data_IF_317050189465
#
_entry.id   IF_317050189465
#
_cell.length_a   1.000
_cell.length_b   1.000
_cell.length_c   1.000
_cell.angle_alpha   90.00
_cell.angle_beta   90.00
_cell.angle_gamma   90.00
#
_symmetry.space_group_name_H-M   'P 1'
#
loop_
_entity.id
_entity.type
_entity.pdbx_description
1 polymer ?
#
# COMPACT_ATOMS: atom_id res chain seq x y z
N UNK A 1 -12.43 5.51 3.07
CA UNK A 1 -13.26 5.89 4.10
C UNK A 1 -13.85 7.19 3.87
N UNK A 2 -15.71 7.09 4.77
CA UNK A 2 -16.69 7.82 4.25
C UNK A 2 -16.63 8.53 5.41
N UNK A 3 -16.27 8.71 6.76
CA UNK A 3 -16.97 9.32 7.73
C UNK A 3 -15.82 10.34 8.08
N UNK A 4 -16.23 11.61 8.62
CA UNK A 4 -15.84 12.55 8.74
C UNK A 4 -16.09 13.44 9.91
N UNK A 5 -15.69 13.24 11.64
CA UNK A 5 -15.76 14.05 12.68
C UNK A 5 -15.00 15.69 12.43
N UNK A 6 -15.76 16.89 12.58
CA UNK A 6 -15.72 17.56 13.11
C UNK A 6 -15.53 18.48 14.55
N UNK A 7 -15.08 18.95 14.80
CA UNK A 7 -15.13 19.53 16.40
C UNK A 7 -14.50 20.53 16.61
N UNK A 8 -14.50 22.07 17.34
CA UNK A 8 -13.63 22.83 17.44
C UNK A 8 -12.57 22.05 18.16
N UNK A 9 -11.37 23.00 17.91
CA UNK A 9 -10.13 22.31 17.79
C UNK A 9 -9.06 20.97 16.86
N UNK A 10 -10.26 20.50 16.01
CA UNK A 10 -10.09 19.72 14.94
C UNK A 10 -9.27 20.35 13.70
N UNK A 11 -7.96 20.46 13.99
CA UNK A 11 -7.19 20.81 12.61
C UNK A 11 -6.62 19.85 11.82
N UNK A 12 -7.51 19.10 11.02
CA UNK A 12 -7.41 18.25 9.95
C UNK A 12 -8.43 17.09 9.52
N UNK A 13 -8.33 15.71 8.70
CA UNK A 13 -9.11 15.14 8.35
C UNK A 13 -8.68 13.62 9.01
N UNK A 14 -10.19 13.06 9.34
CA UNK A 14 -9.69 11.61 10.27
C UNK A 14 -10.77 10.85 9.19
N UNK A 15 -9.65 9.53 8.13
CA UNK A 15 -10.43 8.85 7.63
C UNK A 15 -10.16 7.53 8.32
N UNK A 16 -11.31 6.59 8.54
CA UNK A 16 -11.76 5.44 8.80
C UNK A 16 -10.45 4.47 8.04
N UNK A 17 -9.43 4.18 8.93
CA UNK A 17 -8.25 3.50 7.87
C UNK A 17 -7.94 2.32 9.12
N UNK A 18 -7.82 1.05 9.41
CA UNK A 18 -7.85 0.14 10.06
C UNK A 18 -6.69 -0.95 9.79
N UNK A 19 -5.48 0.12 10.42
CA UNK A 19 -3.93 -0.37 10.14
C UNK A 19 -3.93 -0.86 8.73
N UNK A 20 -4.68 -0.17 7.89
CA UNK A 20 -4.55 -0.24 6.51
C UNK A 20 -2.76 0.98 5.52
N UNK A 21 -2.49 0.36 4.58
CA UNK A 21 -1.32 1.96 4.22
C UNK A 21 -1.34 3.05 3.73
N UNK A 22 -0.79 3.67 4.28
CA UNK A 22 -1.02 4.93 4.19
C UNK A 22 0.16 5.46 3.12
N UNK A 23 -0.38 6.30 2.33
CA UNK A 23 0.33 7.35 1.05
C UNK A 23 0.82 9.05 1.04
N UNK A 24 1.75 8.81 0.74
CA UNK A 24 2.09 10.37 0.32
C UNK A 24 1.23 10.70 -0.42
N UNK A 25 0.27 12.32 -0.18
CA UNK A 25 -0.67 12.78 -0.26
C UNK A 25 0.22 13.41 -2.13
N UNK A 26 1.67 13.89 -1.79
CA UNK A 26 2.07 14.69 -3.09
C UNK A 26 3.18 14.49 -2.96
N UNK A 27 3.95 14.87 -4.03
CA UNK A 27 5.72 14.27 -4.03
C UNK A 27 6.23 15.71 -2.95
N UNK A 28 7.14 15.36 -2.07
CA UNK A 28 8.22 15.69 -0.96
C UNK A 28 9.30 15.31 -0.36
N UNK A 29 9.30 16.20 0.72
CA UNK A 29 10.56 15.63 1.59
C UNK A 29 9.75 15.61 3.14
N UNK A 30 10.42 14.30 3.36
CA UNK A 30 9.79 14.11 4.95
C UNK A 30 10.52 15.14 5.79
N UNK A 31 10.31 15.90 7.05
CA UNK A 31 10.44 16.73 7.94
C UNK A 31 10.24 15.98 9.11
N UNK A 32 9.52 15.02 9.95
CA UNK A 32 8.85 14.44 10.58
C UNK A 32 8.62 12.93 10.04
N UNK A 33 9.77 11.53 10.86
CA UNK A 33 8.74 10.51 10.74
C UNK A 33 9.56 10.24 12.33
N UNK A 34 8.54 10.33 13.29
CA UNK A 34 8.78 9.47 14.44
C UNK A 34 7.45 10.02 15.13
N UNK A 35 7.51 9.49 16.88
CA UNK A 35 6.48 9.69 17.99
C UNK A 35 6.78 11.64 17.42
N UNK A 36 5.49 11.95 17.91
CA UNK A 36 5.16 13.54 17.98
C UNK A 36 6.16 14.16 19.09
N UNK A 37 5.42 13.48 20.35
CA UNK A 37 6.11 13.81 21.35
C UNK A 37 6.84 12.22 21.96
N UNK A 38 8.42 12.32 21.79
CA UNK A 38 8.68 11.15 22.33
C UNK A 38 9.14 10.27 23.50
N UNK A 39 8.26 11.49 24.15
CA UNK A 39 8.43 10.85 26.19
C UNK A 39 7.16 11.15 25.97
N UNK A 40 6.02 10.87 25.16
CA UNK A 40 4.60 10.62 25.34
C UNK A 40 3.66 9.90 24.17
N UNK A 41 3.72 8.93 24.25
CA UNK A 41 3.28 7.55 23.70
C UNK A 41 1.83 7.51 23.30
N UNK A 42 1.11 8.24 24.46
CA UNK A 42 -0.25 8.39 24.63
C UNK A 42 -0.93 10.12 24.59
N UNK A 43 -0.51 10.72 23.99
CA UNK A 43 -0.58 12.11 23.96
C UNK A 43 -0.42 12.29 22.12
N UNK A 44 -1.26 13.66 21.83
CA UNK A 44 -1.04 13.88 20.73
C UNK A 44 -1.32 13.09 19.30
N UNK A 45 -0.87 13.16 18.17
CA UNK A 45 -0.87 12.67 17.32
C UNK A 45 -0.17 11.48 17.35
N UNK A 46 0.36 10.51 17.95
CA UNK A 46 1.40 9.42 18.40
C UNK A 46 2.24 9.46 17.21
N UNK A 47 2.42 8.16 16.49
CA UNK A 47 3.58 8.08 15.60
C UNK A 47 3.34 9.40 13.94
N UNK A 48 3.30 9.80 13.78
CA UNK A 48 3.48 11.14 12.96
C UNK A 48 4.93 11.15 11.98
N UNK A 49 4.20 11.38 10.25
CA UNK A 49 5.13 11.78 9.61
C UNK A 49 4.45 13.31 8.99
N UNK A 50 5.59 13.83 8.66
CA UNK A 50 5.34 15.09 7.68
C UNK A 50 5.94 15.42 7.35
N UNK A 51 5.05 15.95 5.79
CA UNK A 51 5.96 15.71 4.25
C UNK A 51 5.78 17.36 4.27
N UNK A 52 6.90 18.28 3.43
CA UNK A 52 6.85 19.50 2.96
C UNK A 52 6.77 18.65 1.59
N UNK A 53 6.06 20.09 1.06
CA UNK A 53 5.97 20.39 -0.18
C UNK A 53 6.61 21.50 -0.86
N UNK A 54 6.93 21.31 -2.70
CA UNK A 54 7.60 22.65 -3.59
C UNK A 54 6.70 23.71 -3.51
N UNK A 55 5.52 23.75 -2.63
CA UNK A 55 4.72 24.95 -2.98
C UNK A 55 4.22 25.84 -1.71
N UNK A 56 4.99 25.41 -0.36
CA UNK A 56 4.94 26.35 0.90
C UNK A 56 4.01 25.02 1.79
N UNK A 57 3.66 24.21 1.35
CA UNK A 57 2.84 23.46 2.44
C UNK A 57 3.31 22.46 2.81
N UNK A 58 2.80 21.92 3.87
CA UNK A 58 2.94 20.48 4.54
C UNK A 58 1.95 19.59 4.73
N UNK A 59 2.08 18.50 5.17
CA UNK A 59 0.83 17.34 4.96
C UNK A 59 1.64 16.49 6.08
N UNK A 60 0.62 16.54 7.12
CA UNK A 60 0.20 15.71 8.38
C UNK A 60 -0.35 14.20 8.55
N UNK A 61 0.68 13.27 8.67
CA UNK A 61 -0.44 12.07 9.12
C UNK A 61 0.25 11.20 10.71
N UNK A 62 -0.99 11.84 10.98
CA UNK A 62 -0.95 10.89 12.47
C UNK A 62 -1.97 10.02 12.97
N UNK A 63 -1.61 9.49 13.97
CA UNK A 63 -2.11 7.77 14.78
C UNK A 63 -0.84 6.77 14.22
N UNK A 64 -0.39 6.92 13.43
CA UNK A 64 -0.02 5.59 12.41
C UNK A 64 0.66 4.70 13.94
N UNK A 65 0.50 3.29 13.15
CA UNK A 65 1.11 2.05 13.53
C UNK A 65 2.59 1.85 13.20
N UNK A 66 2.95 2.28 11.92
CA UNK A 66 4.25 1.97 11.83
C UNK A 66 4.80 2.75 10.81
N UNK A 67 5.71 3.71 10.74
CA UNK A 67 6.60 4.57 9.92
C UNK A 67 7.89 3.65 8.63
N UNK A 68 7.45 3.93 7.80
CA UNK A 68 7.83 3.29 6.64
C UNK A 68 9.08 4.11 6.29
N UNK A 69 9.01 5.50 6.16
CA UNK A 69 9.90 6.43 5.82
C UNK A 69 10.88 6.76 6.83
N UNK A 70 11.86 7.64 6.64
CA UNK A 70 12.93 8.22 7.58
C UNK A 70 12.93 9.89 7.04
N UNK A 71 13.30 11.13 8.22
CA UNK A 71 13.92 12.47 7.92
C UNK A 71 14.37 12.24 7.01
N UNK A 72 14.45 13.36 6.06
CA UNK A 72 15.25 13.82 4.68
C UNK A 72 14.55 12.94 3.63
N UNK A 73 14.03 11.97 3.53
CA UNK A 73 13.89 10.90 2.40
C UNK A 73 12.77 11.82 1.57
N UNK A 74 12.71 11.90 0.04
CA UNK A 74 12.51 12.21 -0.71
C UNK A 74 10.70 11.21 -1.14
N UNK A 75 9.96 11.59 -1.06
CA UNK A 75 8.79 10.48 -1.45
C UNK A 75 8.23 10.88 -2.98
N UNK A 76 7.20 9.97 -3.45
CA UNK A 76 6.56 10.36 -4.89
C UNK A 76 4.85 10.63 -4.49
N UNK A 77 3.92 11.25 -4.94
CA UNK A 77 2.44 11.04 -4.62
C UNK A 77 2.37 9.79 -4.88
N UNK A 78 1.43 8.78 -4.32
CA UNK A 78 1.33 7.74 -4.01
C UNK A 78 1.64 6.58 -3.13
N UNK A 79 3.17 7.32 -2.98
CA UNK A 79 4.24 6.17 -2.11
C UNK A 79 3.72 5.45 -0.87
N UNK A 80 3.75 4.46 -0.42
CA UNK A 80 3.34 4.01 1.05
C UNK A 80 4.45 4.29 1.43
N UNK A 81 3.82 5.38 2.73
CA UNK A 81 5.16 5.60 3.33
C UNK A 81 4.55 5.35 5.44
N UNK A 82 3.80 4.82 5.27
CA UNK A 82 3.42 3.65 6.77
C UNK A 82 2.10 3.16 6.63
N UNK A 83 1.96 2.88 8.33
CA UNK A 83 0.53 2.36 8.63
C UNK A 83 -0.49 2.99 9.32
N UNK A 84 -1.60 3.40 8.75
CA UNK A 84 -2.54 3.89 9.81
C UNK A 84 -2.84 2.89 11.32
N UNK A 85 -3.14 3.30 12.14
CA UNK A 85 -3.07 2.80 13.32
C UNK A 85 -4.03 3.87 14.27
N UNK A 86 -3.52 3.40 16.11
CA UNK A 86 -4.41 3.89 16.77
C UNK A 86 -3.58 4.72 17.82
N UNK A 87 -2.10 4.99 17.80
CA UNK A 87 -1.13 5.61 18.91
C UNK A 87 -1.87 7.34 18.98
N UNK A 88 -1.14 7.51 19.81
CA UNK A 88 -1.48 8.39 20.54
C UNK A 88 -2.58 9.16 21.03
N UNK A 89 -3.07 10.37 21.54
CA UNK A 89 -4.81 10.65 21.72
C UNK A 89 -6.07 9.77 20.40
N UNK A 90 -6.13 8.88 20.26
CA UNK A 90 -7.34 8.17 19.53
C UNK A 90 -8.08 7.22 19.85
N UNK A 91 -9.30 7.68 19.59
CA UNK A 91 -10.60 6.89 19.99
C UNK A 91 -10.88 5.66 19.38
N UNK A 92 -9.94 5.41 18.76
CA UNK A 92 -10.03 4.28 17.66
C UNK A 92 -8.95 4.18 16.48
N UNK A 93 -9.06 3.06 15.71
CA UNK A 93 -8.19 2.97 14.58
C UNK A 93 -8.06 3.72 13.12
N UNK A 94 -7.74 5.16 13.14
CA UNK A 94 -8.15 5.60 12.12
C UNK A 94 -6.59 6.39 11.62
N UNK A 95 -6.28 7.08 10.28
CA UNK A 95 -5.33 8.11 10.09
C UNK A 95 -6.01 9.40 10.10
N UNK A 96 -5.17 10.67 11.28
CA UNK A 96 -5.52 11.75 10.94
C UNK A 96 -4.76 12.80 9.99
N UNK A 97 -5.53 13.28 9.07
CA UNK A 97 -4.74 14.15 8.26
C UNK A 97 -5.25 15.73 8.20
N UNK A 98 -3.43 16.49 8.15
CA UNK A 98 -3.71 17.60 8.23
C UNK A 98 -2.91 18.39 6.81
N UNK A 99 -2.98 19.73 6.54
CA UNK A 99 -2.51 20.31 5.56
C UNK A 99 -2.18 21.49 6.40
N UNK A 100 -0.99 22.07 6.21
CA UNK A 100 -0.60 23.26 6.99
C UNK A 100 0.40 23.75 6.48
N UNK A 101 0.43 25.56 6.56
CA UNK A 101 1.48 26.13 6.08
C UNK A 101 2.76 25.77 6.62
N UNK A 102 3.94 26.19 5.90
CA UNK A 102 5.30 25.09 6.40
C UNK A 102 5.64 26.56 7.43
N UNK A 103 5.22 27.52 7.06
CA UNK A 103 5.41 28.81 8.09
C UNK A 103 4.80 29.03 9.30
N UNK A 104 4.25 27.84 9.77
CA UNK A 104 3.12 27.61 10.85
C UNK A 104 1.97 28.76 10.97
N UNK A 105 1.48 29.29 9.73
CA UNK A 105 -0.09 30.17 9.84
C UNK A 105 -0.93 29.28 9.95
N UNK A 106 -1.31 28.30 10.92
CA UNK A 106 -2.10 27.29 11.15
C UNK A 106 -2.55 26.10 9.80
N UNK A 107 -3.81 25.55 10.34
CA UNK A 107 -4.17 24.08 9.14
C UNK A 107 -4.83 25.02 7.88
N UNK A 108 -5.22 24.27 6.69
CA UNK A 108 -5.51 24.54 5.88
C UNK A 108 -6.58 23.30 4.97
N UNK A 109 -7.76 23.81 4.78
CA UNK A 109 -8.98 22.93 4.48
C UNK A 109 -7.92 23.13 3.05
N UNK A 110 -7.62 21.56 2.50
CA UNK A 110 -7.07 21.38 1.51
C UNK A 110 -8.39 20.81 0.53
N UNK A 111 -9.16 20.46 0.67
CA UNK A 111 -10.56 20.50 -0.20
C UNK A 111 -11.45 22.02 -0.85
N UNK A 112 -11.13 22.73 0.05
CA UNK A 112 -11.77 24.20 0.07
C UNK A 112 -13.26 23.66 0.41
N UNK A 113 -14.53 24.69 0.99
CA UNK A 113 -15.46 25.04 1.28
C UNK A 113 -16.51 24.42 0.43
N UNK A 114 -17.69 23.69 0.07
CA UNK A 114 -18.38 23.28 -0.26
C UNK A 114 -20.20 23.78 0.36
N UNK A 115 -20.33 24.26 1.02
CA UNK A 115 -21.56 24.30 1.35
C UNK A 115 -22.58 25.66 1.00
N UNK A 116 -23.77 25.93 1.12
CA UNK A 116 -24.33 27.06 0.67
C UNK A 116 -24.67 28.34 1.43
N UNK A 117 -23.46 28.37 2.75
CA UNK A 117 -23.38 29.45 3.42
C UNK A 117 -21.77 30.11 2.88
N UNK A 118 -21.16 31.40 3.66
CA UNK A 118 -20.30 31.92 3.56
C UNK A 118 -19.12 30.95 4.06
N UNK A 119 -17.70 30.67 3.12
CA UNK A 119 -16.95 29.64 3.81
C UNK A 119 -16.69 30.04 5.21
N UNK A 120 -16.66 29.24 6.16
CA UNK A 120 -16.17 29.48 7.66
C UNK A 120 -14.53 29.83 8.09
N UNK A 121 -14.27 29.30 6.66
CA UNK A 121 -12.49 30.03 7.50
C UNK A 121 -12.26 30.64 6.14
N UNK A 122 -12.01 32.32 6.88
CA UNK A 122 -11.78 33.90 5.90
C UNK A 122 -10.09 33.50 5.23
N UNK A 123 -9.33 32.07 5.38
CA UNK A 123 -8.04 32.18 4.82
C UNK A 123 -8.02 31.09 3.70
N UNK A 124 -9.27 30.46 3.32
CA UNK A 124 -9.18 29.47 2.28
C UNK A 124 -8.97 30.25 1.43
N UNK A 125 -7.99 29.81 0.14
CA UNK A 125 -7.49 29.74 -1.07
C UNK A 125 -8.43 29.22 -1.68
N UNK A 126 -9.03 27.98 -1.42
CA UNK A 126 -9.72 26.95 -2.12
C UNK A 126 -9.18 25.74 -2.60
N UNK A 127 -9.43 24.59 -3.53
CA UNK A 127 -8.54 23.35 -3.63
C UNK A 127 -7.16 24.13 -3.81
N UNK A 128 -5.79 23.14 -2.65
CA UNK A 128 -4.95 23.51 -2.89
C UNK A 128 -4.14 22.36 -3.83
N UNK A 129 -4.80 21.23 -4.11
CA UNK A 129 -4.06 20.13 -5.02
C UNK A 129 -3.50 20.32 -6.33
N UNK A 130 -2.10 20.53 -6.14
CA UNK A 130 -2.08 21.71 -7.29
C UNK A 130 -1.87 19.65 -8.42
N UNK A 131 -1.45 18.96 -8.28
CA UNK A 131 -0.94 17.62 -8.61
C UNK A 131 -2.87 16.93 -9.07
N UNK A 132 -3.94 17.20 -8.49
CA UNK A 132 -5.14 17.18 -8.37
C UNK A 132 -5.35 16.31 -7.24
N UNK A 133 -6.85 15.95 -6.59
CA UNK A 133 -6.53 15.37 -5.15
C UNK A 133 -6.72 14.44 -4.87
N UNK A 134 -5.96 14.20 -3.89
CA UNK A 134 -5.34 13.08 -3.96
C UNK A 134 -6.47 11.52 -3.35
N UNK A 135 -7.60 12.54 -2.77
CA UNK A 135 -8.60 11.77 -2.82
C UNK A 135 -9.80 10.73 -3.96
N UNK A 136 -8.97 11.55 -4.96
CA UNK A 136 -9.11 10.71 -6.60
C UNK A 136 -8.27 10.50 -7.35
N UNK A 137 -6.82 10.60 -6.80
CA UNK A 137 -5.58 9.86 -6.88
C UNK A 137 -5.84 8.31 -7.73
N UNK A 138 -5.78 8.08 -8.93
CA UNK A 138 -5.50 6.92 -9.58
C UNK A 138 -4.56 6.31 -8.88
N UNK A 139 -4.43 5.92 -8.00
CA UNK A 139 -3.15 5.02 -7.59
C UNK A 139 -3.63 3.20 -8.42
N UNK A 140 -2.33 3.05 -9.32
CA UNK A 140 -2.84 1.62 -9.29
C UNK A 140 -2.32 0.31 -8.51
N UNK A 141 -3.39 0.29 -7.81
CA UNK A 141 -3.07 -0.78 -6.94
C UNK A 141 -3.04 -2.18 -7.62
N UNK A 142 -1.63 -2.93 -7.07
CA UNK A 142 -1.35 -3.87 -7.96
C UNK A 142 -2.53 -4.59 -7.47
N UNK A 143 -3.16 -6.02 -8.55
CA UNK A 143 -3.93 -6.69 -8.48
C UNK A 143 -2.99 -7.69 -9.00
N UNK A 144 -2.64 -9.10 -8.65
CA UNK A 144 -1.50 -9.92 -8.90
C UNK A 144 -2.50 -11.01 -9.59
N UNK A 145 -2.50 -11.50 -10.55
CA UNK A 145 -3.08 -12.55 -11.32
C UNK A 145 -1.74 -13.56 -11.28
N UNK A 146 -1.97 -14.95 -10.65
CA UNK A 146 -1.45 -16.06 -11.14
C UNK A 146 -2.10 -16.84 -11.78
N UNK A 147 -1.96 -18.14 -12.67
CA UNK A 147 -1.89 -19.01 -13.40
C UNK A 147 -1.59 -19.85 -13.28
N UNK A 148 -1.27 -21.47 -13.23
CA UNK A 148 -0.99 -22.94 -13.27
C UNK A 148 -1.87 -23.74 -14.16
N UNK A 149 -1.40 -23.79 -15.43
CA UNK A 149 -1.71 -24.96 -16.24
C UNK A 149 -0.70 -26.05 -16.53
N UNK A 150 -1.37 -27.15 -16.78
CA UNK A 150 -0.24 -28.60 -17.55
C UNK A 150 0.58 -28.29 -18.60
N UNK A 151 1.67 -27.71 -18.84
CA UNK A 151 2.23 -27.66 -20.16
C UNK A 151 1.37 -28.87 -20.90
N UNK A 152 1.47 -28.72 -22.72
CA UNK A 152 0.83 -29.02 -23.11
C UNK A 152 1.53 -30.08 -23.77
N UNK A 153 2.86 -29.85 -23.91
CA UNK A 153 3.89 -30.47 -24.64
C UNK A 153 4.87 -31.64 -23.48
N UNK A 154 4.62 -31.61 -22.13
CA UNK A 154 4.99 -32.16 -20.98
C UNK A 154 4.30 -32.21 -19.75
N UNK A 155 2.77 -33.22 -19.75
CA UNK A 155 2.11 -33.33 -18.88
C UNK A 155 2.47 -33.57 -17.47
N UNK A 156 4.13 -33.26 -17.25
CA UNK A 156 4.40 -33.47 -15.71
C UNK A 156 5.08 -32.20 -15.49
N UNK A 157 4.85 -31.34 -16.44
CA UNK A 157 5.41 -29.68 -16.32
C UNK A 157 4.34 -28.83 -15.90
N UNK A 158 4.31 -28.01 -15.44
CA UNK A 158 3.30 -27.08 -15.11
C UNK A 158 3.96 -25.08 -15.99
N UNK A 159 3.03 -24.95 -16.49
CA UNK A 159 3.33 -23.34 -17.40
C UNK A 159 2.52 -22.61 -16.17
N UNK A 160 3.61 -21.46 -15.51
CA UNK A 160 2.75 -20.77 -14.51
C UNK A 160 3.11 -19.25 -14.85
N UNK A 161 2.10 -18.22 -14.55
CA UNK A 161 2.30 -17.23 -15.22
C UNK A 161 1.78 -16.81 -14.10
N UNK A 162 2.38 -15.09 -14.16
CA UNK A 162 1.79 -14.29 -13.30
C UNK A 162 2.10 -12.76 -13.63
N UNK A 163 1.33 -11.80 -13.23
CA UNK A 163 1.44 -10.49 -14.00
C UNK A 163 0.74 -9.80 -13.06
N UNK A 164 0.86 -8.30 -13.31
CA UNK A 164 0.30 -7.37 -12.53
C UNK A 164 0.52 -6.16 -13.04
N UNK A 165 -1.26 -5.47 -13.40
CA UNK A 165 -0.68 -4.04 -13.98
C UNK A 165 0.33 -3.20 -13.68
N UNK A 166 0.87 -2.32 -14.68
CA UNK A 166 1.67 -1.41 -14.43
C UNK A 166 3.24 -1.68 -14.56
N UNK A 167 4.10 -1.06 -14.31
CA UNK A 167 5.44 -1.58 -14.77
C UNK A 167 6.45 -1.22 -13.45
N UNK A 168 7.42 -1.91 -13.01
CA UNK A 168 7.93 -1.13 -11.91
C UNK A 168 7.74 -2.29 -10.88
N UNK A 169 6.88 -3.37 -10.78
CA UNK A 169 6.61 -4.56 -9.69
C UNK A 169 7.35 -5.36 -9.71
N UNK A 170 7.70 -5.75 -9.10
CA UNK A 170 8.89 -6.74 -8.04
C UNK A 170 7.94 -8.42 -7.63
N UNK A 171 8.01 -9.50 -7.93
CA UNK A 171 6.57 -10.48 -7.39
C UNK A 171 8.34 -11.19 -7.22
N UNK A 172 7.48 -12.28 -5.42
CA UNK A 172 8.04 -12.91 -5.12
C UNK A 172 6.86 -14.40 -5.27
N UNK A 173 7.28 -15.28 -5.62
CA UNK A 173 7.15 -16.47 -6.45
C UNK A 173 7.22 -17.63 -5.38
N UNK A 174 6.43 -18.32 -5.15
CA UNK A 174 6.27 -19.74 -4.14
C UNK A 174 5.52 -20.82 -5.01
N UNK A 175 6.28 -21.98 -4.90
CA UNK A 175 5.59 -22.98 -5.29
C UNK A 175 5.01 -24.00 -3.53
N UNK A 176 3.84 -23.91 -3.48
CA UNK A 176 3.62 -24.72 -2.33
C UNK A 176 2.95 -26.10 -2.76
N UNK A 177 3.69 -26.68 -1.53
CA UNK A 177 3.86 -27.84 -1.28
C UNK A 177 2.44 -28.62 -0.74
N UNK A 178 2.25 -29.91 -0.93
CA UNK A 178 1.17 -30.74 -0.55
C UNK A 178 0.52 -30.35 1.31
N UNK A 179 1.80 -30.75 2.03
CA UNK A 179 1.76 -29.96 3.40
C UNK A 179 2.00 -29.07 3.71
N UNK A 180 1.55 -27.85 2.69
CA UNK A 180 0.67 -26.48 2.97
C UNK A 180 2.49 -25.34 2.93
N UNK A 181 3.80 -26.01 3.21
CA UNK A 181 4.92 -25.07 3.24
C UNK A 181 5.03 -24.28 1.95
N UNK A 182 5.47 -23.14 2.26
CA UNK A 182 5.55 -22.57 0.61
C UNK A 182 6.99 -22.33 0.47
N UNK A 183 7.67 -22.98 -0.48
CA UNK A 183 9.21 -23.21 -1.03
C UNK A 183 9.36 -22.02 -1.96
N UNK A 184 10.12 -20.71 -1.60
CA UNK A 184 10.43 -19.55 -2.76
C UNK A 184 10.66 -20.16 -3.96
N UNK A 185 10.59 -19.88 -4.98
CA UNK A 185 10.69 -20.31 -6.21
C UNK A 185 11.71 -19.00 -7.11
N UNK A 186 11.11 -18.04 -6.95
CA UNK A 186 11.69 -16.89 -7.73
C UNK A 186 11.15 -15.30 -6.90
N UNK A 187 12.26 -14.57 -6.81
CA UNK A 187 12.39 -13.68 -6.11
C UNK A 187 12.94 -12.06 -6.82
N UNK A 188 11.98 -11.07 -6.80
CA UNK A 188 12.48 -10.04 -7.17
C UNK A 188 12.65 -10.16 -9.07
N UNK A 189 11.85 -10.60 -9.35
CA UNK A 189 11.11 -10.74 -11.17
C UNK A 189 9.78 -9.93 -11.32
N UNK A 190 9.90 -9.90 -12.42
CA UNK A 190 8.91 -8.98 -13.00
C UNK A 190 7.50 -10.10 -13.90
N UNK A 191 6.79 -9.84 -14.56
CA UNK A 191 5.42 -10.49 -14.69
C UNK A 191 6.23 -11.28 -15.74
N UNK A 192 5.71 -12.53 -15.75
CA UNK A 192 6.27 -13.54 -17.15
C UNK A 192 5.67 -15.20 -16.85
N UNK A 193 5.67 -15.68 -17.65
CA UNK A 193 5.88 -17.42 -17.75
C UNK A 193 6.47 -18.02 -16.90
N UNK A 194 7.04 -19.27 -16.18
CA UNK A 194 8.05 -20.40 -16.14
C UNK A 194 6.99 -21.64 -15.87
N UNK A 195 8.03 -22.41 -16.24
CA UNK A 195 7.68 -23.98 -16.21
C UNK A 195 8.58 -24.58 -15.01
N UNK A 196 7.56 -24.68 -14.04
CA UNK A 196 8.18 -25.58 -13.55
C UNK A 196 7.49 -27.21 -13.62
N UNK A 197 9.00 -27.61 -13.43
CA UNK A 197 8.68 -29.12 -13.37
C UNK A 197 8.98 -29.89 -11.91
N UNK A 198 7.80 -30.68 -11.17
CA UNK A 198 7.52 -31.21 -9.90
C UNK A 198 8.23 -32.55 -9.92
N UNK A 199 7.86 -33.33 -8.68
CA UNK A 199 7.75 -34.65 -8.81
C UNK A 199 6.48 -35.27 -9.65
N UNK A 200 6.65 -36.57 -10.51
CA UNK A 200 5.30 -37.19 -10.69
C UNK A 200 3.71 -37.24 -9.47
N UNK A 201 2.87 -37.24 -9.97
CA UNK A 201 1.77 -38.26 -8.76
C UNK A 201 1.67 -36.81 -7.98
N UNK A 202 1.80 -35.86 -7.93
CA UNK A 202 2.02 -34.64 -6.84
C UNK A 202 0.84 -33.47 -7.61
N UNK A 203 0.38 -32.34 -6.73
CA UNK A 203 -0.11 -31.53 -6.58
C UNK A 203 0.25 -30.83 -6.05
N UNK A 204 0.41 -29.64 -7.18
CA UNK A 204 0.93 -28.20 -6.98
C UNK A 204 0.20 -27.04 -6.79
N UNK A 205 0.39 -25.79 -6.38
CA UNK A 205 0.07 -24.47 -6.65
C UNK A 205 0.74 -23.45 -6.22
N UNK A 206 0.90 -22.41 -6.37
CA UNK A 206 1.93 -21.22 -7.08
C UNK A 206 1.02 -20.31 -6.13
N UNK A 207 2.16 -19.52 -4.97
CA UNK A 207 0.90 -18.09 -4.54
C UNK A 207 2.29 -17.18 -4.84
N UNK A 208 1.82 -15.99 -5.30
CA UNK A 208 2.50 -14.26 -5.68
C UNK A 208 2.24 -13.79 -5.31
N UNK A 209 3.08 -13.30 -4.11
CA UNK A 209 2.91 -11.26 -4.23
C UNK A 209 3.89 -10.79 -5.12
N UNK A 210 3.09 -9.40 -5.51
CA UNK A 210 3.56 -8.34 -5.98
C UNK A 210 4.00 -7.36 -5.11
N UNK A 211 4.67 -6.26 -5.08
CA UNK A 211 5.38 -5.17 -4.46
C UNK A 211 5.60 -3.88 -5.14
N UNK A 212 4.31 -2.20 -5.67
CA UNK A 212 4.65 -1.65 -6.55
C UNK A 212 6.02 -0.75 -6.55
N UNK A 213 6.66 -0.20 -7.79
CA UNK A 213 7.80 0.35 -7.07
C UNK A 213 7.24 2.02 -5.83
N UNK A 214 5.91 1.75 -5.83
CA UNK A 214 5.55 2.79 -4.46
C UNK A 214 5.01 1.85 -3.42
N UNK A 215 5.58 1.20 -3.17
CA UNK A 215 5.37 0.11 -2.16
C UNK A 215 3.96 -0.16 -1.80
N UNK A 216 3.39 -0.01 -2.82
CA UNK A 216 1.67 -1.27 -2.56
C UNK A 216 2.13 -2.49 -2.79
N UNK A 217 1.50 -3.40 -2.27
CA UNK A 217 1.48 -4.87 -2.17
C UNK A 217 -0.33 -5.68 -2.47
N UNK A 218 0.38 -6.77 -3.10
CA UNK A 218 -1.07 -7.88 -3.19
C UNK A 218 -0.57 -9.41 -3.11
N UNK A 219 -1.40 -10.21 -3.35
CA UNK A 219 -0.63 -11.52 -3.73
C UNK A 219 -1.88 -12.47 -3.73
N UNK A 220 -2.21 -13.29 -4.52
CA UNK A 220 -2.80 -14.41 -5.10
C UNK A 220 -1.92 -16.00 -5.19
N UNK A 221 -2.91 -16.86 -5.48
CA UNK A 221 -2.63 -18.27 -4.99
C UNK A 221 -3.36 -18.75 -6.70
N UNK A 222 -2.55 -19.55 -7.08
CA UNK A 222 -3.26 -20.24 -8.34
C UNK A 222 -4.34 -21.37 -7.63
N UNK A 223 -5.07 -22.65 -8.89
CA UNK A 223 -5.41 -23.02 -8.80
C UNK A 223 -4.55 -23.96 -8.71
N UNK A 224 -4.71 -25.42 -7.45
CA UNK A 224 -3.93 -26.49 -7.89
C UNK A 224 -3.52 -27.36 -9.06
N UNK A 225 -2.88 -27.62 -9.53
CA UNK A 225 -2.38 -28.78 -10.92
C UNK A 225 -2.04 -29.84 -10.29
N UNK A 226 -2.51 -30.97 -10.64
CA UNK A 226 -1.94 -32.17 -10.69
C UNK A 226 -1.34 -32.78 -11.65
N UNK A 227 0.18 -33.58 -11.43
CA UNK A 227 1.33 -34.20 -12.51
C UNK A 227 0.91 -35.65 -12.34
N UNK A 228 0.90 -36.06 -13.16
CA UNK A 228 0.58 -37.12 -13.85
C UNK A 228 1.16 -38.41 -13.23
N UNK A 229 1.30 -39.95 -12.08
CA UNK A 229 2.24 -40.60 -12.64
C UNK A 229 3.40 -40.96 -13.44
N UNK A 230 4.22 -40.95 -13.30
CA UNK A 230 5.15 -41.39 -14.26
C UNK A 230 5.11 -43.41 -14.20
N UNK A 231 4.06 -43.57 -15.43
CA UNK A 231 4.23 -45.51 -15.51
C UNK A 231 5.42 -45.81 -16.25
N UNK A 232 6.80 -46.40 -15.33
CA UNK A 232 7.62 -47.24 -15.65
C UNK A 232 7.29 -48.50 -16.03
N UNK A 233 6.47 -48.58 -17.32
CA UNK A 233 6.41 -49.67 -18.82
C UNK A 233 5.57 -49.87 -18.02
N UNK A 234 4.56 -50.75 -18.37
CA UNK A 234 4.09 -52.17 -19.24
C UNK A 234 4.68 -52.75 -20.35
N UNK A 235 5.78 -53.08 -20.53
CA UNK A 235 6.55 -53.81 -21.68
C UNK A 235 5.26 -54.76 -22.14
N UNK A 236 5.09 -54.16 -23.45
CA UNK A 236 4.72 -55.80 -24.83
C UNK A 236 5.64 -56.25 -24.94
#
# INVERSE_FOLDING_TARGET
>A
GHDYLYYDGHDGYDYGLFYEPVAAAAPGIVMLANWLDPNCHTCLSGKTIEIKHSNGLLTFYGHLSRIDVVKGQSVRRGQVIGLSGSTGTATGPHLHFGVYYVNGNGPVDPYGWSGSYADPWPRDLGNLWITGSPRFADIPVPAVSVSAVPDSADPKAIDVTWSSPGGGNTFQVYVVLQDGSMKPWFSNVGSRTEVFRGRSDQSYWFWVSVTTDLGWSDAAGSAPVHTPAVDHGQGV
#
